data_IF_506912751212
#
_entry.id   IF_506912751212
#
_cell.length_a   1.000
_cell.length_b   1.000
_cell.length_c   1.000
_cell.angle_alpha   90.00
_cell.angle_beta   90.00
_cell.angle_gamma   90.00
#
_symmetry.space_group_name_H-M   'P 1'
#
loop_
_entity.id
_entity.type
_entity.pdbx_description
1 polymer ?
#
# COMPACT_ATOMS: atom_id res chain seq x y z
N UNK A 1 25.65 -9.52 7.47
CA UNK A 1 26.61 -10.69 7.06
C UNK A 1 26.04 -12.49 6.96
N UNK A 2 24.95 -12.49 6.69
CA UNK A 2 24.25 -13.98 6.16
C UNK A 2 23.86 -13.73 4.60
N UNK A 3 23.77 -14.88 4.20
CA UNK A 3 23.33 -14.87 2.93
C UNK A 3 21.78 -14.84 2.91
N UNK A 4 21.09 -14.60 1.59
CA UNK A 4 19.67 -14.43 1.43
C UNK A 4 18.92 -15.73 2.55
N UNK A 5 19.13 -17.13 2.06
CA UNK A 5 18.92 -18.53 2.84
C UNK A 5 18.93 -18.29 4.00
N UNK A 6 20.61 -17.79 4.71
CA UNK A 6 20.64 -17.90 5.81
C UNK A 6 19.49 -16.80 6.74
N UNK A 7 18.93 -15.55 6.24
CA UNK A 7 17.85 -14.47 6.24
C UNK A 7 16.54 -14.82 6.44
N UNK A 8 16.17 -15.70 5.64
CA UNK A 8 15.44 -16.16 5.12
C UNK A 8 14.89 -17.35 6.24
N UNK A 9 15.91 -18.57 6.74
CA UNK A 9 15.71 -19.25 7.47
C UNK A 9 15.77 -18.99 8.69
N UNK A 10 16.27 -17.51 8.94
CA UNK A 10 16.44 -17.04 10.51
C UNK A 10 14.94 -17.69 11.62
N UNK A 11 14.06 -16.85 11.18
CA UNK A 11 13.32 -16.86 12.48
C UNK A 11 13.20 -18.44 12.44
N UNK A 12 12.76 -19.70 11.68
CA UNK A 12 12.74 -21.34 11.93
C UNK A 12 13.49 -21.62 12.53
N UNK A 13 15.26 -21.41 12.37
CA UNK A 13 16.07 -22.24 13.42
C UNK A 13 15.60 -21.23 14.43
N UNK A 14 15.68 -20.18 15.05
CA UNK A 14 14.93 -19.50 16.32
C UNK A 14 13.84 -20.53 17.09
N UNK A 15 13.14 -20.73 16.39
CA UNK A 15 11.96 -21.75 16.51
C UNK A 15 12.36 -23.43 17.14
N UNK A 16 13.64 -23.21 16.58
CA UNK A 16 14.29 -25.06 16.68
C UNK A 16 13.39 -25.86 16.00
N UNK A 17 12.94 -25.58 14.71
CA UNK A 17 12.70 -26.54 13.26
C UNK A 17 13.85 -27.35 12.86
N UNK A 18 13.07 -28.82 12.54
CA UNK A 18 13.69 -29.35 11.93
C UNK A 18 14.57 -29.20 10.32
N UNK A 19 15.68 -29.59 10.10
CA UNK A 19 17.06 -28.85 8.96
C UNK A 19 15.62 -29.07 7.92
N UNK A 20 15.15 -30.27 7.62
CA UNK A 20 14.19 -30.54 6.33
C UNK A 20 13.20 -29.54 6.13
N UNK A 21 12.34 -29.25 7.28
CA UNK A 21 11.42 -28.52 7.40
C UNK A 21 11.79 -27.01 6.75
N UNK A 22 13.06 -26.69 7.38
CA UNK A 22 13.52 -25.27 7.20
C UNK A 22 13.82 -25.30 5.50
N UNK A 23 14.54 -26.27 5.11
CA UNK A 23 15.00 -26.36 4.00
C UNK A 23 13.58 -26.44 2.89
N UNK A 24 12.74 -26.95 3.07
CA UNK A 24 11.85 -27.06 2.58
C UNK A 24 11.04 -25.38 2.46
N UNK A 25 10.53 -24.78 3.28
CA UNK A 25 9.72 -23.44 3.29
C UNK A 25 10.81 -22.39 3.00
N UNK A 26 12.25 -22.59 3.17
CA UNK A 26 13.19 -21.36 2.22
C UNK A 26 12.92 -21.45 1.01
N UNK A 27 12.87 -22.82 0.42
CA UNK A 27 13.48 -22.71 -1.13
C UNK A 27 11.64 -22.28 -1.76
N UNK A 28 10.44 -22.82 -1.18
CA UNK A 28 9.46 -22.46 -1.33
C UNK A 28 8.86 -20.78 -1.64
N UNK A 29 9.76 -20.22 -0.22
CA UNK A 29 9.37 -18.65 0.04
C UNK A 29 9.94 -18.03 -1.47
N UNK A 30 11.68 -18.53 -1.38
CA UNK A 30 12.44 -17.73 -2.27
C UNK A 30 11.80 -18.21 -3.91
N UNK A 31 11.21 -19.29 -4.50
CA UNK A 31 10.25 -19.23 -5.26
C UNK A 31 8.93 -18.35 -5.29
N UNK A 32 8.60 -18.38 -4.37
CA UNK A 32 7.06 -17.16 -4.49
C UNK A 32 7.80 -15.76 -4.76
N UNK A 33 9.18 -15.37 -3.93
CA UNK A 33 9.50 -13.82 -4.30
C UNK A 33 10.30 -13.81 -5.25
N UNK A 34 10.60 -14.71 -6.32
CA UNK A 34 11.52 -14.86 -7.64
C UNK A 34 13.01 -14.51 -6.63
N UNK A 35 13.77 -15.20 -5.78
CA UNK A 35 15.20 -15.08 -5.03
C UNK A 35 15.64 -16.13 -4.98
N UNK A 36 15.28 -16.76 -5.75
CA UNK A 36 15.99 -18.55 -5.89
C UNK A 36 17.21 -18.21 -6.96
N UNK A 37 17.32 -17.36 -7.62
CA UNK A 37 18.44 -17.57 -8.61
C UNK A 37 19.27 -16.25 -7.57
N UNK A 38 19.32 -15.66 -6.02
CA UNK A 38 20.02 -14.82 -5.24
C UNK A 38 20.25 -15.26 -4.17
N UNK A 39 19.63 -17.10 -4.10
CA UNK A 39 19.26 -17.62 -2.39
C UNK A 39 21.13 -17.56 -1.59
N UNK A 40 22.22 -17.26 -2.65
CA UNK A 40 23.28 -17.53 -1.53
C UNK A 40 24.01 -16.45 -1.60
N UNK A 41 23.53 -15.18 -2.07
CA UNK A 41 23.94 -13.78 -2.26
C UNK A 41 23.85 -13.43 -0.80
N UNK A 42 24.26 -12.00 -0.59
CA UNK A 42 24.81 -11.64 0.76
C UNK A 42 23.84 -9.85 0.47
N UNK A 43 23.02 -9.29 1.54
CA UNK A 43 22.38 -8.00 1.11
C UNK A 43 22.94 -7.08 0.20
N UNK A 44 23.96 -6.95 0.53
CA UNK A 44 25.17 -5.95 0.02
C UNK A 44 25.19 -5.98 -1.54
N UNK A 45 24.98 -6.93 -2.23
CA UNK A 45 25.13 -7.62 -3.55
C UNK A 45 23.29 -7.59 -4.26
N UNK A 46 22.79 -7.33 -3.15
CA UNK A 46 21.40 -7.32 -3.43
C UNK A 46 21.23 -5.57 -4.21
N UNK A 47 19.64 -5.56 -4.91
CA UNK A 47 19.38 -4.62 -5.42
C UNK A 47 18.51 -4.08 -4.07
N UNK A 48 17.63 -3.00 -4.09
CA UNK A 48 16.76 -2.39 -3.04
C UNK A 48 15.66 -3.15 -2.96
N UNK A 49 14.52 -3.28 -4.26
CA UNK A 49 13.38 -4.50 -4.32
C UNK A 49 14.25 -6.18 -3.73
N UNK A 50 14.90 -6.39 -4.12
CA UNK A 50 15.59 -7.69 -3.18
C UNK A 50 15.59 -7.84 -2.46
N UNK A 51 16.41 -6.60 -1.53
CA UNK A 51 16.32 -6.62 -0.27
C UNK A 51 15.20 -6.57 0.50
N UNK A 52 14.13 -5.80 -0.07
CA UNK A 52 12.57 -6.00 0.23
C UNK A 52 11.91 -7.46 0.44
N UNK A 53 12.28 -8.19 -1.04
CA UNK A 53 11.79 -9.04 -0.86
C UNK A 53 12.40 -10.45 0.29
N UNK A 54 13.63 -10.19 0.33
CA UNK A 54 14.15 -11.60 1.68
C UNK A 54 13.51 -10.67 2.99
N UNK A 55 13.19 -9.50 3.18
CA UNK A 55 12.51 -9.01 4.29
C UNK A 55 10.98 -9.69 4.76
N UNK A 56 10.49 -9.48 3.57
CA UNK A 56 9.49 -10.30 3.64
C UNK A 56 9.25 -11.67 3.15
N UNK A 57 10.08 -12.55 2.90
CA UNK A 57 10.42 -13.71 2.78
C UNK A 57 10.75 -14.19 4.53
N UNK A 58 11.40 -13.66 4.92
CA UNK A 58 11.41 -13.94 6.69
C UNK A 58 10.38 -13.57 7.20
N UNK A 59 9.40 -12.58 6.95
CA UNK A 59 7.95 -13.18 7.24
C UNK A 59 7.25 -13.88 6.82
N UNK A 60 7.28 -14.28 5.46
CA UNK A 60 6.36 -15.41 4.72
C UNK A 60 6.67 -16.82 5.72
N UNK A 61 7.90 -17.19 5.71
CA UNK A 61 8.38 -18.54 6.55
C UNK A 61 7.58 -19.47 7.64
N UNK A 62 6.98 -18.02 8.61
CA UNK A 62 6.60 -18.74 9.67
C UNK A 62 5.10 -19.02 9.22
N UNK A 63 4.43 -18.76 8.25
CA UNK A 63 2.97 -18.76 7.69
C UNK A 63 2.38 -18.34 8.98
N UNK A 64 2.42 -16.77 8.94
CA UNK A 64 1.32 -16.14 9.94
C UNK A 64 0.09 -16.36 9.60
N UNK A 65 -1.04 -15.98 10.47
CA UNK A 65 -2.10 -15.79 10.63
C UNK A 65 -2.44 -14.49 9.87
N UNK A 66 -1.55 -13.13 10.14
CA UNK A 66 -1.54 -12.42 9.41
C UNK A 66 -0.17 -11.32 9.49
N UNK A 67 -0.59 -10.83 8.41
CA UNK A 67 1.26 -9.80 7.73
C UNK A 67 0.61 -8.45 8.16
N UNK A 68 1.38 -8.09 8.94
CA UNK A 68 1.50 -6.34 8.97
C UNK A 68 2.90 -5.73 8.51
N UNK A 69 2.23 -4.78 7.56
CA UNK A 69 3.45 -4.13 6.94
C UNK A 69 3.24 -2.39 7.26
N UNK A 70 4.62 -2.13 7.82
CA UNK A 70 4.77 -0.56 8.54
C UNK A 70 5.23 0.58 7.14
N UNK A 71 4.73 1.23 6.90
CA UNK A 71 5.05 1.78 5.63
C UNK A 71 6.73 1.01 4.30
N UNK A 72 6.14 -0.12 3.89
CA UNK A 72 7.31 -0.54 3.40
C UNK A 72 7.95 -0.12 2.13
N UNK A 73 7.04 0.87 1.58
CA UNK A 73 8.05 1.45 0.62
C UNK A 73 8.38 3.23 0.30
N UNK A 74 8.26 3.59 1.50
CA UNK A 74 8.97 4.65 2.06
C UNK A 74 9.98 4.98 1.95
N UNK A 75 11.22 4.38 1.68
CA UNK A 75 12.32 4.37 1.78
C UNK A 75 12.95 3.63 -0.10
N UNK A 76 11.98 3.74 -0.90
CA UNK A 76 12.36 3.22 -2.22
C UNK A 76 11.96 4.40 -3.05
N UNK A 77 12.96 4.53 -4.43
CA UNK A 77 12.83 5.31 -5.37
C UNK A 77 11.22 5.36 -6.49
N UNK A 78 10.91 6.45 -6.65
CA UNK A 78 9.62 6.06 -7.46
C UNK A 78 9.42 4.80 -8.33
N UNK A 79 10.44 4.69 -9.18
CA UNK A 79 9.92 3.85 -10.07
C UNK A 79 9.89 2.03 -9.07
N UNK A 80 10.70 2.11 -9.04
CA UNK A 80 10.81 0.67 -7.61
C UNK A 80 9.90 0.66 -7.04
N UNK A 81 9.28 1.68 -6.67
CA UNK A 81 7.47 1.47 -5.30
C UNK A 81 7.10 1.11 -6.51
N UNK A 82 6.62 1.97 -8.13
CA UNK A 82 5.25 1.45 -8.89
C UNK A 82 5.87 -0.82 -8.97
N UNK A 83 6.41 -0.93 -9.58
CA UNK A 83 6.90 -2.45 -9.44
C UNK A 83 7.22 -3.30 -8.30
N UNK A 84 7.33 -2.57 -7.03
CA UNK A 84 7.04 -3.36 -5.51
C UNK A 84 5.34 -3.20 -4.90
N UNK A 85 5.00 -2.44 -5.44
CA UNK A 85 3.13 -2.49 -5.32
C UNK A 85 2.55 -3.36 -6.20
N UNK A 86 3.54 -3.53 -7.33
CA UNK A 86 2.51 -4.77 -8.18
C UNK A 86 3.06 -6.37 -7.22
N UNK A 87 4.06 -6.59 -7.00
CA UNK A 87 4.52 -7.33 -6.45
C UNK A 87 4.05 -7.94 -5.61
N UNK A 88 3.71 -6.71 -4.12
CA UNK A 88 2.89 -6.89 -2.85
C UNK A 88 1.44 -7.80 -3.50
N UNK A 89 1.32 -6.54 -4.12
CA UNK A 89 -0.60 -7.34 -4.80
C UNK A 89 -0.93 -8.67 -5.04
N UNK A 90 0.26 -9.33 -6.11
CA UNK A 90 0.45 -10.20 -6.63
C UNK A 90 0.86 -11.34 -5.78
N UNK A 91 1.55 -11.26 -4.50
CA UNK A 91 1.76 -11.94 -3.08
C UNK A 91 0.83 -12.28 -2.34
N UNK A 92 -0.16 -10.67 -2.46
CA UNK A 92 -1.21 -11.01 -1.23
C UNK A 92 -1.96 -12.15 -2.09
N UNK A 93 -2.80 -12.57 -3.45
CA UNK A 93 -3.59 -13.33 -3.84
C UNK A 93 -3.02 -14.29 -3.98
N UNK A 94 -1.66 -14.75 -4.17
CA UNK A 94 -0.74 -16.16 -3.69
C UNK A 94 -0.91 -16.77 -1.93
N UNK A 95 -0.75 -15.63 -1.61
CA UNK A 95 -1.03 -16.39 0.16
C UNK A 95 -2.51 -16.57 0.73
N UNK A 96 -3.32 -15.46 -0.07
CA UNK A 96 -4.57 -15.69 0.85
C UNK A 96 -4.75 -15.73 1.85
N UNK A 97 -4.15 -14.48 2.64
CA UNK A 97 -3.36 -14.31 3.90
C UNK A 97 -3.75 -12.60 4.05
N UNK A 98 -4.61 -12.52 5.74
CA UNK A 98 -4.94 -11.02 5.69
C UNK A 98 -3.44 -10.44 5.97
N UNK A 99 -3.64 -8.84 4.92
CA UNK A 99 -2.42 -8.20 5.08
C UNK A 99 -3.19 -6.70 5.63
N UNK A 100 -2.60 -5.95 6.70
CA UNK A 100 -2.77 -4.80 7.23
C UNK A 100 -1.44 -3.95 6.61
N UNK A 101 -2.01 -3.25 6.17
CA UNK A 101 -0.79 -2.58 5.14
C UNK A 101 -0.61 -0.91 5.76
N UNK A 102 -0.11 -0.78 6.33
CA UNK A 102 0.17 0.89 6.96
C UNK A 102 0.65 1.92 5.87
N UNK A 103 0.37 3.12 5.51
CA UNK A 103 0.81 3.38 4.29
C UNK A 103 0.60 5.04 4.55
N UNK A 104 0.59 5.98 4.07
CA UNK A 104 0.95 7.62 3.93
C UNK A 104 0.21 7.85 2.42
N UNK A 105 0.81 7.15 1.63
CA UNK A 105 0.52 7.30 0.02
C UNK A 105 -0.70 6.86 -0.45
N UNK A 106 -1.77 7.33 -0.82
CA UNK A 106 -2.98 7.03 -1.43
C UNK A 106 -2.92 6.37 -2.53
N UNK A 107 -2.00 6.28 -3.34
CA UNK A 107 -1.98 5.40 -4.69
C UNK A 107 -2.48 4.14 -3.64
N UNK A 108 -0.75 3.99 -2.87
CA UNK A 108 -0.95 2.84 -2.60
C UNK A 108 -2.27 2.04 -1.68
N UNK A 109 -2.78 2.97 -1.18
CA UNK A 109 -3.87 2.65 -0.44
C UNK A 109 -4.93 2.24 -1.86
N UNK A 110 -5.42 3.01 -2.42
CA UNK A 110 -6.60 2.73 -3.76
C UNK A 110 -6.28 1.72 -4.52
N UNK A 111 -5.36 1.32 -5.02
CA UNK A 111 -4.73 0.48 -5.96
C UNK A 111 -4.47 -0.96 -5.08
N UNK A 112 -4.29 -1.03 -3.96
CA UNK A 112 -3.81 -2.46 -3.46
C UNK A 112 -4.79 -3.09 -2.10
N UNK A 113 -5.86 -2.11 -1.61
CA UNK A 113 -6.78 -2.44 -0.43
C UNK A 113 -7.61 -2.56 -0.64
N UNK A 114 -8.21 -4.04 -0.56
CA UNK A 114 -9.88 -4.17 -0.55
C UNK A 114 -10.31 -3.75 0.59
N UNK A 115 -9.79 -2.92 1.82
CA UNK A 115 -10.63 -2.22 2.85
C UNK A 115 -10.04 -0.90 3.33
N UNK A 116 -10.30 -0.08 3.27
CA UNK A 116 -9.52 0.94 4.11
C UNK A 116 -10.20 1.75 5.10
N UNK A 117 -8.92 1.95 5.66
CA UNK A 117 -9.15 2.57 7.33
C UNK A 117 -8.62 3.97 7.44
N UNK A 118 -9.30 5.39 7.28
CA UNK A 118 -8.73 6.37 7.30
C UNK A 118 -8.69 6.75 8.75
N UNK A 119 -7.76 7.69 9.07
CA UNK A 119 -7.30 7.55 10.55
C UNK A 119 -6.99 9.29 10.49
N UNK A 120 -7.23 10.25 11.30
CA UNK A 120 -7.10 11.08 11.90
C UNK A 120 -6.70 11.78 13.41
N UNK A 121 -5.34 11.90 13.71
CA UNK A 121 -5.63 12.08 15.06
C UNK A 121 -5.96 10.99 16.65
N UNK A 122 -5.48 9.66 15.60
CA UNK A 122 -5.94 8.67 16.63
C UNK A 122 -7.47 7.56 16.18
N UNK A 123 -8.20 8.61 15.39
CA UNK A 123 -9.82 8.24 15.51
C UNK A 123 -10.29 7.94 13.94
N UNK A 124 -10.83 7.35 13.94
CA UNK A 124 -11.41 6.37 12.62
C UNK A 124 -12.38 7.22 11.80
N UNK A 125 -11.55 7.76 11.12
CA UNK A 125 -12.87 8.56 10.26
C UNK A 125 -13.90 8.23 9.42
N UNK A 126 -12.95 6.92 8.57
CA UNK A 126 -14.07 6.23 7.51
C UNK A 126 -13.73 4.74 7.48
N UNK A 127 -13.91 3.46 7.13
CA UNK A 127 -13.73 2.74 6.76
C UNK A 127 -14.51 2.25 5.97
N UNK A 128 -14.01 1.69 4.45
CA UNK A 128 -14.82 1.01 3.36
C UNK A 128 -13.92 0.42 1.96
N UNK A 129 -14.34 -0.08 1.50
CA UNK A 129 -13.38 0.00 -0.01
C UNK A 129 -12.94 1.31 -0.92
N UNK A 130 -11.91 0.85 -1.31
CA UNK A 130 -11.66 2.33 -1.95
C UNK A 130 -12.54 3.44 -2.87
N UNK A 131 -12.97 2.68 -3.63
CA UNK A 131 -14.14 3.11 -4.31
C UNK A 131 -15.47 4.10 -3.64
N UNK A 132 -15.75 3.74 -2.41
CA UNK A 132 -16.64 4.20 -1.24
C UNK A 132 -16.07 5.55 -0.66
N UNK A 133 -15.16 5.29 -0.52
CA UNK A 133 -14.02 6.51 0.25
C UNK A 133 -14.08 7.74 -0.98
N UNK A 134 -13.85 7.29 -2.26
CA UNK A 134 -14.15 8.42 -2.91
C UNK A 134 -14.84 9.03 -3.41
N UNK A 135 -16.07 7.95 -3.47
CA UNK A 135 -17.31 8.26 -4.16
C UNK A 135 -18.18 8.95 -3.20
N UNK A 136 -18.06 8.92 -1.64
CA UNK A 136 -18.88 9.12 -0.57
C UNK A 136 -18.29 9.35 0.61
N UNK A 137 -17.41 10.15 0.28
CA UNK A 137 -16.72 10.12 1.70
C UNK A 137 -17.19 10.92 2.84
N UNK A 138 -17.15 10.55 3.87
CA UNK A 138 -18.15 11.12 5.17
C UNK A 138 -17.61 12.57 5.51
N UNK A 139 -16.75 13.20 5.01
CA UNK A 139 -16.72 14.52 5.57
C UNK A 139 -15.31 15.00 5.09
N UNK A 140 -15.23 16.04 4.96
CA UNK A 140 -14.37 16.55 4.36
C UNK A 140 -12.90 16.91 4.49
N UNK A 141 -12.02 16.17 5.54
CA UNK A 141 -10.93 15.40 5.79
C UNK A 141 -10.54 14.23 4.87
N UNK A 142 -11.78 13.80 5.07
CA UNK A 142 -11.65 12.13 4.10
C UNK A 142 -11.77 12.59 2.15
N UNK A 143 -12.43 13.43 2.13
CA UNK A 143 -12.80 14.16 1.25
C UNK A 143 -11.27 14.99 0.28
N UNK A 144 -10.90 15.52 1.24
CA UNK A 144 -9.52 16.03 0.42
C UNK A 144 -8.61 14.89 1.09
N UNK A 145 -8.51 13.94 1.64
CA UNK A 145 -7.74 13.18 1.81
C UNK A 145 -7.21 11.96 0.70
N UNK A 146 -8.41 11.54 0.05
CA UNK A 146 -8.87 10.33 -0.85
C UNK A 146 -8.81 11.06 -2.07
N UNK A 147 -7.94 10.23 -3.13
CA UNK A 147 -7.87 10.95 -3.94
C UNK A 147 -6.88 12.18 -5.13
N UNK A 148 -5.76 11.81 -6.04
CA UNK A 148 -4.90 12.33 -6.69
C UNK A 148 -5.47 12.67 -7.94
N UNK A 149 -5.70 13.83 -8.39
CA UNK A 149 -5.50 14.90 -7.69
C UNK A 149 -7.03 15.09 -6.61
N UNK A 150 -6.55 16.12 -5.62
CA UNK A 150 -7.78 16.53 -4.52
C UNK A 150 -8.69 16.91 -5.14
N UNK A 151 -9.62 16.81 -4.00
CA UNK A 151 -11.37 16.98 -4.45
C UNK A 151 -11.38 18.37 -4.02
N UNK A 152 -11.75 19.47 -4.88
CA UNK A 152 -11.71 20.89 -4.87
C UNK A 152 -12.84 21.39 -3.92
N UNK A 153 -12.56 21.54 -2.72
CA UNK A 153 -13.88 22.00 -2.05
C UNK A 153 -13.75 23.57 -1.83
N UNK A 154 -15.56 24.08 -2.28
CA UNK A 154 -15.97 25.37 -2.42
C UNK A 154 -16.32 25.48 -1.21
N UNK A 155 -16.48 26.68 -0.63
CA UNK A 155 -16.86 28.01 0.77
C UNK A 155 -17.01 28.76 0.42
N UNK A 156 -18.27 29.29 1.33
CA UNK A 156 -18.85 30.49 1.56
C UNK A 156 -19.81 30.80 0.76
N UNK A 157 -19.83 32.00 -0.30
CA UNK A 157 -20.77 31.63 -1.04
C UNK A 157 -21.33 30.87 -2.33
N UNK A 158 -20.43 30.58 -3.07
CA UNK A 158 -20.51 29.61 -3.98
C UNK A 158 -21.61 28.44 -3.38
N UNK A 159 -20.70 28.07 -1.86
CA UNK A 159 -21.69 26.35 -1.35
C UNK A 159 -22.68 27.11 -0.65
N UNK A 160 -22.97 28.12 -0.10
CA UNK A 160 -24.69 28.73 0.21
C UNK A 160 -25.96 28.67 -0.80
N UNK A 161 -25.09 28.95 -1.84
CA UNK A 161 -26.34 28.95 -3.35
C UNK A 161 -26.75 27.85 -3.42
N UNK A 162 -26.12 26.35 -3.12
CA UNK A 162 -26.62 25.05 -2.81
C UNK A 162 -26.85 24.07 -1.63
N UNK A 163 -27.43 25.47 -0.67
CA UNK A 163 -27.99 25.19 0.19
C UNK A 163 -27.08 24.29 1.43
N UNK A 164 -25.35 24.44 1.39
CA UNK A 164 -24.01 23.88 1.82
C UNK A 164 -23.41 24.62 2.25
N UNK A 165 -22.85 24.52 3.41
CA UNK A 165 -21.19 24.69 4.06
C UNK A 165 -19.70 24.86 3.19
N UNK A 166 -19.88 23.59 2.42
CA UNK A 166 -19.08 23.53 1.28
C UNK A 166 -19.58 22.44 0.46
N UNK A 167 -19.18 22.62 -0.69
CA UNK A 167 -18.82 22.38 -1.75
C UNK A 167 -18.21 21.01 -2.67
N UNK A 168 -18.42 20.36 -2.29
CA UNK A 168 -16.83 19.08 -3.07
C UNK A 168 -17.17 18.62 -4.48
N UNK A 169 -16.28 18.75 -5.19
CA UNK A 169 -16.31 18.74 -6.91
C UNK A 169 -14.85 17.78 -7.00
N UNK A 170 -14.94 16.57 -7.68
CA UNK A 170 -14.23 16.07 -8.35
C UNK A 170 -13.10 16.70 -9.64
N UNK A 171 -12.03 16.53 -9.74
CA UNK A 171 -11.08 16.98 -10.78
C UNK A 171 -11.81 16.37 -12.10
N UNK A 172 -12.00 15.69 -12.14
CA UNK A 172 -12.81 14.73 -13.22
C UNK A 172 -14.02 14.79 -13.71
N UNK A 173 -14.74 15.42 -12.96
CA UNK A 173 -15.95 16.66 -12.88
C UNK A 173 -16.04 18.04 -13.40
N UNK A 174 -14.72 18.38 -13.88
CA UNK A 174 -14.88 19.73 -13.86
C UNK A 174 -14.33 19.67 -15.45
N UNK A 175 -15.25 20.44 -16.47
CA UNK A 175 -14.92 20.62 -17.73
C UNK A 175 -14.78 22.35 -17.42
N UNK A 176 -13.81 22.16 -18.62
CA UNK A 176 -12.69 23.35 -19.19
C UNK A 176 -13.13 24.10 -20.04
N UNK A 177 -13.76 25.53 -20.35
CA UNK A 177 -14.62 26.20 -21.67
C UNK A 177 -13.83 27.30 -21.62
N UNK A 178 -13.96 27.58 -22.97
CA UNK A 178 -13.55 28.81 -23.03
C UNK A 178 -14.17 30.18 -22.80
N UNK A 179 -15.60 30.33 -22.63
CA UNK A 179 -16.23 30.95 -22.37
C UNK A 179 -17.81 30.24 -21.98
N UNK A 180 -18.80 31.08 -20.93
CA UNK A 180 -19.92 30.78 -20.52
C UNK A 180 -19.69 29.63 -18.95
N UNK A 181 -18.17 29.67 -18.67
CA UNK A 181 -18.14 28.49 -17.10
C UNK A 181 -18.84 29.09 -15.77
N UNK A 182 -19.22 28.60 -14.85
CA UNK A 182 -19.65 28.63 -13.84
C UNK A 182 -18.86 29.42 -13.01
N UNK A 183 -17.81 29.16 -12.98
CA UNK A 183 -16.05 29.79 -12.37
C UNK A 183 -15.16 30.21 -13.40
N UNK A 184 -14.50 31.34 -12.77
CA UNK A 184 -13.07 31.84 -13.82
C UNK A 184 -12.12 31.08 -13.62
N UNK A 185 -11.25 30.49 -13.45
CA UNK A 185 -9.27 30.20 -13.25
C UNK A 185 -8.24 30.64 -14.13
N UNK A 186 -7.40 31.14 -13.12
CA UNK A 186 -6.13 31.47 -13.89
C UNK A 186 -5.30 30.19 -14.03
#
# INVERSE_FOLDING_TARGET
>A
HMSVRKNIAFPLRMAKMDQAEIDRRVNAAAEVLNLADYIDRRPGQLSGGQRQRVAIGRAIVREPSAFLFDEPLSNLDAALRVGMRMEISELHKKLATTMVYVTHDQVEAMTMADKIVVLQAGVIEQVGPPLELYRTPRNTFVAGFIGSPKMNLITGQEASKHDATTIGIRPEHIDVVESGGMWTGT
#
